data_IF_842261283528
#
_entry.id   IF_842261283528
#
_cell.length_a   1.000
_cell.length_b   1.000
_cell.length_c   1.000
_cell.angle_alpha   90.00
_cell.angle_beta   90.00
_cell.angle_gamma   90.00
#
_symmetry.space_group_name_H-M   'P 1'
#
loop_
_entity.id
_entity.type
_entity.pdbx_description
1 polymer ?
#
# COMPACT_ATOMS: atom_id res chain seq x y z
N UNK A 1 36.94 38.23 -22.01
CA UNK A 1 35.85 38.46 -22.69
C UNK A 1 35.12 37.87 -22.34
N UNK A 2 34.40 37.25 -21.62
CA UNK A 2 32.63 37.97 -21.62
C UNK A 2 31.64 36.74 -22.29
N UNK A 3 30.31 36.51 -21.08
CA UNK A 3 30.05 36.93 -20.32
C UNK A 3 28.80 36.29 -19.33
N UNK A 4 28.68 36.06 -18.70
CA UNK A 4 27.75 36.77 -17.75
C UNK A 4 26.05 36.56 -18.07
N UNK A 5 25.50 35.89 -17.29
CA UNK A 5 24.10 36.25 -17.02
C UNK A 5 22.97 35.38 -18.12
N UNK A 6 22.12 34.41 -18.02
CA UNK A 6 21.10 34.83 -17.08
C UNK A 6 19.91 34.46 -18.32
N UNK A 7 18.79 34.17 -17.84
CA UNK A 7 17.53 33.85 -16.81
C UNK A 7 17.03 32.63 -16.55
N UNK A 8 16.21 32.88 -15.23
CA UNK A 8 15.82 32.00 -14.32
C UNK A 8 14.66 31.71 -14.62
N UNK A 9 14.42 30.75 -13.98
CA UNK A 9 12.60 30.61 -13.75
C UNK A 9 11.16 30.35 -14.19
N UNK A 10 10.25 29.30 -14.27
CA UNK A 10 9.18 28.94 -13.16
C UNK A 10 8.65 27.59 -13.50
N UNK A 11 7.92 26.98 -12.56
CA UNK A 11 7.44 26.42 -12.00
C UNK A 11 7.09 24.91 -12.78
N UNK A 12 6.89 23.82 -11.94
CA UNK A 12 6.16 22.39 -12.26
C UNK A 12 6.85 21.36 -11.47
N UNK A 13 6.30 21.19 -10.60
CA UNK A 13 6.92 20.13 -9.48
C UNK A 13 6.78 18.65 -9.61
N UNK A 14 7.19 17.51 -9.08
CA UNK A 14 7.06 16.39 -8.18
C UNK A 14 8.00 15.48 -8.63
N UNK A 15 9.22 15.44 -8.90
CA UNK A 15 9.58 14.05 -7.53
C UNK A 15 8.11 13.21 -7.08
N UNK A 16 7.73 11.77 -7.31
CA UNK A 16 7.85 10.86 -6.56
C UNK A 16 7.69 9.24 -7.43
N UNK A 17 8.46 8.58 -7.21
CA UNK A 17 8.76 7.72 -6.14
C UNK A 17 7.54 6.70 -5.91
N UNK A 18 7.68 5.16 -6.77
CA UNK A 18 8.00 4.44 -6.01
C UNK A 18 8.85 3.16 -6.38
N UNK A 19 8.85 2.28 -6.22
CA UNK A 19 10.29 1.20 -6.34
C UNK A 19 9.74 0.02 -7.17
N UNK A 20 10.69 -0.44 -7.14
CA UNK A 20 10.84 -2.23 -7.90
C UNK A 20 11.73 -3.12 -6.69
N UNK A 21 11.25 -3.53 -6.27
CA UNK A 21 11.54 -4.74 -4.51
C UNK A 21 13.10 -5.31 -5.54
N UNK A 22 13.89 -4.89 -5.37
CA UNK A 22 15.44 -5.56 -5.71
C UNK A 22 15.99 -6.35 -3.94
N UNK A 23 16.11 -7.61 -4.74
CA UNK A 23 16.42 -8.52 -3.41
C UNK A 23 17.81 -7.91 -2.58
N UNK A 24 17.66 -7.05 -1.59
CA UNK A 24 19.58 -6.45 -1.23
C UNK A 24 19.23 -8.08 -0.06
N UNK A 25 20.79 -8.03 -0.36
CA UNK A 25 22.00 -9.03 0.42
C UNK A 25 22.93 -7.85 1.59
N UNK A 26 23.12 -8.12 2.69
CA UNK A 26 24.06 -8.05 3.47
C UNK A 26 24.19 -6.31 4.15
N UNK A 27 23.86 -6.40 4.88
CA UNK A 27 23.99 -6.52 6.22
C UNK A 27 25.20 -5.07 7.15
N UNK A 28 24.71 -4.47 7.86
CA UNK A 28 25.58 -3.90 9.38
C UNK A 28 24.33 -2.70 9.54
N UNK A 29 24.09 -2.86 11.12
CA UNK A 29 23.86 -1.76 11.90
C UNK A 29 22.29 -1.05 11.50
N UNK A 30 21.76 -1.48 12.80
CA UNK A 30 20.19 0.12 12.58
C UNK A 30 19.18 -0.19 11.98
N UNK A 31 18.53 -1.16 13.20
CA UNK A 31 16.81 -1.47 12.99
C UNK A 31 16.52 -2.41 12.23
N UNK A 32 16.28 -3.44 12.64
CA UNK A 32 14.35 -4.30 12.52
C UNK A 32 13.95 -3.51 12.63
N UNK A 33 12.81 -3.32 11.58
CA UNK A 33 11.72 -2.67 11.80
C UNK A 33 10.88 -4.22 12.85
N UNK A 34 11.07 -3.89 13.86
CA UNK A 34 10.13 -4.23 14.93
C UNK A 34 8.55 -4.13 14.60
N UNK A 35 8.25 -5.13 13.49
CA UNK A 35 7.03 -5.29 13.18
C UNK A 35 6.13 -6.71 13.87
N UNK A 36 6.80 -7.39 14.52
CA UNK A 36 6.30 -7.97 15.82
C UNK A 36 5.35 -7.17 16.39
N UNK A 37 4.52 -6.42 16.39
CA UNK A 37 2.98 -6.40 16.91
C UNK A 37 1.93 -6.93 16.36
N UNK A 38 2.13 -8.30 16.19
CA UNK A 38 1.40 -9.18 15.14
C UNK A 38 0.54 -9.55 16.78
N UNK A 39 -0.04 -8.66 17.41
CA UNK A 39 -0.93 -8.36 18.17
C UNK A 39 -2.53 -9.39 18.03
N UNK A 40 -1.71 -10.63 17.89
CA UNK A 40 -2.73 -11.68 17.28
C UNK A 40 -4.55 -11.17 17.17
N UNK A 41 -4.81 -10.77 16.09
CA UNK A 41 -6.92 -10.43 16.16
C UNK A 41 -6.46 -11.88 15.17
N UNK A 42 -6.69 -12.77 16.56
CA UNK A 42 -7.28 -14.54 16.08
C UNK A 42 -8.14 -14.93 14.74
N UNK A 43 -8.52 -13.64 14.38
CA UNK A 43 -9.81 -13.31 13.54
C UNK A 43 -9.74 -12.66 12.53
N UNK A 44 -8.51 -11.85 12.03
CA UNK A 44 -8.57 -11.34 10.95
C UNK A 44 -6.85 -11.76 10.01
N UNK A 45 -6.85 -11.35 9.04
CA UNK A 45 -5.84 -11.38 8.25
C UNK A 45 -5.20 -10.09 7.06
N UNK A 46 -4.15 -9.51 7.19
CA UNK A 46 -4.11 -8.46 6.91
C UNK A 46 -3.34 -8.60 4.93
N UNK A 47 -4.00 -8.63 4.15
CA UNK A 47 -3.57 -8.23 2.74
C UNK A 47 -2.99 -6.70 1.78
N UNK A 48 -1.79 -7.49 1.53
CA UNK A 48 -1.12 -6.25 0.30
C UNK A 48 -1.78 -6.38 -0.66
N UNK A 49 -2.68 -5.28 -1.13
CA UNK A 49 -3.17 -4.85 -2.49
C UNK A 49 -1.88 -4.87 -3.27
N UNK A 50 -2.40 -5.30 -4.53
CA UNK A 50 -1.50 -5.23 -5.83
C UNK A 50 -2.32 -4.44 -7.13
N UNK A 51 -1.06 -4.52 -7.89
CA UNK A 51 -1.49 -3.70 -8.75
C UNK A 51 -2.79 -4.22 -10.02
N UNK A 52 -4.11 -3.16 -10.16
CA UNK A 52 -5.04 -4.17 -10.51
C UNK A 52 -5.74 -5.07 -9.94
N UNK A 53 -6.02 -5.12 -8.60
CA UNK A 53 -6.59 -5.63 -7.52
C UNK A 53 -8.14 -4.68 -7.47
N UNK A 54 -9.13 -5.13 -7.14
CA UNK A 54 -10.17 -4.54 -6.67
C UNK A 54 -10.48 -5.40 -5.40
N UNK A 55 -11.62 -4.81 -4.50
CA UNK A 55 -12.13 -5.30 -3.53
C UNK A 55 -12.97 -6.90 -3.64
N UNK A 56 -13.69 -6.28 -5.00
CA UNK A 56 -13.95 -7.81 -5.52
C UNK A 56 -13.48 -9.10 -5.71
N UNK A 57 -11.76 -8.69 -6.14
CA UNK A 57 -10.76 -9.55 -6.71
C UNK A 57 -10.39 -10.13 -5.38
N UNK A 58 -10.15 -9.71 -4.61
CA UNK A 58 -9.24 -9.65 -3.18
C UNK A 58 -10.35 -10.59 -2.46
N UNK A 59 -11.48 -10.26 -2.49
CA UNK A 59 -12.76 -10.69 -1.50
C UNK A 59 -13.27 -12.15 -2.26
N UNK A 60 -13.31 -12.57 -3.77
CA UNK A 60 -13.29 -13.83 -4.24
C UNK A 60 -12.38 -14.52 -4.11
N UNK A 61 -10.60 -14.18 -4.26
CA UNK A 61 -9.93 -14.91 -3.75
C UNK A 61 -9.75 -15.02 -1.92
N UNK A 62 -9.85 -14.75 -1.47
CA UNK A 62 -9.95 -14.38 0.22
C UNK A 62 -10.99 -15.40 0.87
N UNK A 63 -12.13 -15.51 0.18
CA UNK A 63 -13.88 -15.89 0.54
C UNK A 63 -14.48 -16.78 -0.16
N UNK A 64 -13.80 -16.76 -1.29
CA UNK A 64 -14.49 -17.27 -2.72
C UNK A 64 -15.91 -17.03 -3.37
N UNK A 65 -15.95 -15.63 -2.84
CA UNK A 65 -16.86 -14.81 -3.45
C UNK A 65 -16.56 -13.28 -3.17
N UNK A 66 -16.84 -12.95 -4.45
CA UNK A 66 -16.23 -11.69 -4.48
C UNK A 66 -17.78 -10.70 -4.24
N UNK A 67 -18.75 -10.98 -3.64
CA UNK A 67 -19.73 -10.30 -3.08
C UNK A 67 -19.86 -10.10 -1.83
N UNK A 68 -18.43 -10.80 -1.00
CA UNK A 68 -18.49 -10.23 0.38
C UNK A 68 -17.09 -9.41 0.91
N UNK A 69 -16.98 -8.64 -0.58
CA UNK A 69 -16.21 -7.19 -0.65
C UNK A 69 -16.60 -6.01 0.21
N UNK A 70 -17.94 -6.16 0.84
CA UNK A 70 -18.58 -5.07 1.70
C UNK A 70 -18.08 -5.69 3.37
N UNK A 71 -17.63 -6.98 3.55
CA UNK A 71 -17.19 -7.24 5.08
C UNK A 71 -15.37 -6.76 4.82
N UNK A 72 -14.55 -6.43 3.90
CA UNK A 72 -13.35 -6.13 3.66
C UNK A 72 -13.60 -4.21 4.17
N UNK A 73 -14.38 -3.77 3.17
CA UNK A 73 -14.87 -2.39 3.36
C UNK A 73 -15.10 -2.37 4.63
N UNK A 74 -15.86 -2.98 5.15
CA UNK A 74 -16.47 -2.62 6.87
C UNK A 74 -15.27 -2.71 7.85
N UNK A 75 -14.64 -3.59 7.74
CA UNK A 75 -13.03 -4.19 8.08
C UNK A 75 -12.22 -2.75 8.10
N UNK A 76 -12.27 -2.19 7.24
CA UNK A 76 -11.41 -1.05 6.73
C UNK A 76 -12.11 0.20 7.06
N UNK A 77 -12.92 0.77 7.33
CA UNK A 77 -13.66 2.19 6.93
C UNK A 77 -13.02 2.62 7.69
N UNK A 78 -12.33 2.69 8.83
CA UNK A 78 -11.13 3.80 9.52
C UNK A 78 -9.77 4.22 8.25
N UNK A 79 -9.50 3.25 7.59
CA UNK A 79 -8.67 3.40 6.26
C UNK A 79 -8.93 3.72 5.01
N UNK A 80 -10.13 3.07 4.53
CA UNK A 80 -11.18 3.24 3.35
C UNK A 80 -12.37 3.98 3.36
N UNK A 81 -12.48 5.03 2.34
CA UNK A 81 -13.41 5.95 2.78
C UNK A 81 -14.70 5.47 1.56
N UNK A 82 -14.10 5.09 0.44
CA UNK A 82 -14.90 4.13 -0.63
C UNK A 82 -14.00 2.79 -1.03
N UNK A 83 -15.81 2.18 -1.44
CA UNK A 83 -14.88 0.39 -1.64
C UNK A 83 -13.97 0.62 -3.13
N UNK A 84 -14.09 0.91 -3.90
CA UNK A 84 -13.29 1.16 -4.85
C UNK A 84 -11.39 1.78 -4.95
N UNK A 85 -11.61 3.15 -3.83
CA UNK A 85 -10.71 3.54 -3.58
C UNK A 85 -9.19 2.68 -3.00
N UNK A 86 -9.01 1.47 -3.37
CA UNK A 86 -7.70 0.85 -2.98
C UNK A 86 -6.67 1.12 -3.99
N UNK A 87 -5.42 1.15 -3.40
CA UNK A 87 -4.01 1.34 -4.11
C UNK A 87 -3.42 0.06 -3.77
N UNK A 88 -2.17 -0.15 -4.39
CA UNK A 88 -0.97 -0.92 -4.36
C UNK A 88 -0.13 -0.54 -3.39
N UNK A 89 0.31 -1.90 -2.55
CA UNK A 89 1.09 -1.39 -1.31
C UNK A 89 0.27 -0.82 -0.68
N UNK A 90 -1.19 -0.92 -0.65
CA UNK A 90 -1.70 -0.60 1.12
C UNK A 90 -2.17 -1.76 1.29
N UNK A 91 -2.37 -2.00 3.06
CA UNK A 91 -2.41 -2.95 3.79
C UNK A 91 -4.42 -2.89 3.91
N UNK A 92 -4.90 -3.93 3.93
CA UNK A 92 -5.95 -4.55 4.63
C UNK A 92 -6.44 -5.03 5.15
N UNK A 93 -7.58 -4.96 6.13
CA UNK A 93 -7.85 -5.97 6.98
C UNK A 93 -8.92 -7.12 6.51
N UNK A 94 -8.10 -8.15 6.45
CA UNK A 94 -9.68 -9.52 6.42
C UNK A 94 -9.97 -10.13 7.17
N UNK A 95 -11.13 -10.25 7.72
CA UNK A 95 -12.32 -10.92 8.62
C UNK A 95 -12.02 -11.79 8.30
N UNK A 96 -11.65 -12.94 9.53
CA UNK A 96 -12.16 -14.53 8.78
C UNK A 96 -13.69 -14.58 9.22
N UNK A 97 -14.39 -15.49 8.28
CA UNK A 97 -15.92 -15.72 8.38
C UNK A 97 -15.63 -16.56 9.79
#
# INVERSE_FOLDING_TARGET
MGIFDQIKNAFGGKTESEPEPEPNRVADDVQEPVGADSSANAGSETYTVQSGDTLWKISEQVYGDGSSYMKIFEANTGLLENPDQIFPGQELIIPRL
#
